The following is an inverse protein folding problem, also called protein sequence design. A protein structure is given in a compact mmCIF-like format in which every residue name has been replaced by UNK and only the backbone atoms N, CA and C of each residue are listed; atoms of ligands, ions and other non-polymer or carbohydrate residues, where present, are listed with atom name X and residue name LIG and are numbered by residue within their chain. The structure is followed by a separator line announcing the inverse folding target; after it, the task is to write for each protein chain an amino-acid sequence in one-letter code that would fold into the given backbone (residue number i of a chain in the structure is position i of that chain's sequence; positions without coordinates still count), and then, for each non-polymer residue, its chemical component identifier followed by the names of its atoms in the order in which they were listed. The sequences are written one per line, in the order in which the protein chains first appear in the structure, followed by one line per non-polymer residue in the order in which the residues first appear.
data_IF_043521955553
#
_entry.id   IF_043521955553
#
_cell.length_a   1.000
_cell.length_b   1.000
_cell.length_c   1.000
_cell.angle_alpha   90.00
_cell.angle_beta   90.00
_cell.angle_gamma   90.00
#
_symmetry.space_group_name_H-M   'P 1'
#
loop_
_entity.id
_entity.type
_entity.pdbx_description
1 polymer ?
#
# COMPACT_ATOMS: atom_id res chain seq x y z
N UNK A 1 1.53 -61.18 19.63
CA UNK A 1 2.04 -61.41 18.40
C UNK A 1 1.02 -60.32 17.65
N UNK A 2 1.95 -59.71 17.27
CA UNK A 2 1.71 -58.77 15.51
C UNK A 2 0.31 -57.91 15.85
N UNK A 3 0.90 -56.53 16.15
CA UNK A 3 1.29 -55.56 14.52
C UNK A 3 -0.05 -55.38 13.72
N UNK A 4 -0.08 -53.74 13.04
CA UNK A 4 -1.10 -53.72 11.90
C UNK A 4 -2.55 -53.73 13.06
N UNK A 5 -2.88 -51.63 13.02
CA UNK A 5 -2.68 -50.50 12.27
C UNK A 5 -2.67 -49.24 12.91
N UNK A 6 -1.61 -48.65 13.32
CA UNK A 6 -1.71 -47.51 13.95
C UNK A 6 -1.15 -46.53 12.58
N UNK A 7 -2.27 -46.53 11.85
CA UNK A 7 -1.85 -45.94 10.52
C UNK A 7 -3.17 -44.88 9.69
N UNK A 8 -3.94 -44.46 10.33
CA UNK A 8 -5.20 -44.07 9.80
C UNK A 8 -5.42 -42.67 10.38
N UNK A 9 -4.64 -41.68 10.62
CA UNK A 9 -4.31 -40.48 11.16
C UNK A 9 -3.04 -39.54 11.26
N UNK A 10 -2.81 -39.62 9.96
CA UNK A 10 -1.83 -38.58 9.04
C UNK A 10 -2.15 -38.33 7.95
N UNK A 11 -3.17 -38.15 7.72
CA UNK A 11 -3.60 -37.62 6.28
C UNK A 11 -5.10 -36.14 6.05
N UNK A 12 -4.79 -36.10 7.26
CA UNK A 12 -5.55 -34.82 7.41
C UNK A 12 -5.23 -33.52 7.29
N UNK A 13 -4.04 -33.39 7.82
CA UNK A 13 -3.07 -32.23 7.66
C UNK A 13 -2.48 -31.91 6.19
N UNK A 14 -3.66 -31.96 5.37
CA UNK A 14 -3.61 -31.42 4.00
C UNK A 14 -3.60 -29.49 4.77
N UNK A 15 -2.33 -29.36 4.90
CA UNK A 15 -1.13 -27.93 5.00
C UNK A 15 -2.28 -26.99 3.65
N UNK A 16 -3.72 -26.29 4.35
CA UNK A 16 -3.97 -25.04 2.96
C UNK A 16 -2.42 -24.66 3.22
N UNK A 17 -1.72 -24.61 2.37
CA UNK A 17 -0.65 -23.40 1.72
C UNK A 17 -1.68 -22.04 1.52
N UNK A 18 -2.10 -21.47 2.59
CA UNK A 18 -2.97 -20.42 2.23
C UNK A 18 -2.02 -19.20 1.50
N UNK A 19 -1.79 -19.35 0.33
CA UNK A 19 -0.76 -18.06 -0.33
C UNK A 19 -0.94 -17.23 -0.23
N UNK A 20 0.09 -15.82 1.02
CA UNK A 20 -0.74 -14.62 1.33
C UNK A 20 -0.91 -13.91 0.02
N UNK A 21 -2.33 -13.46 0.54
CA UNK A 21 -2.69 -12.46 -0.95
C UNK A 21 -1.91 -10.91 -0.42
N UNK A 22 -1.43 -10.48 -1.49
CA UNK A 22 -0.61 -9.04 -1.48
C UNK A 22 -1.70 -8.25 -2.24
N UNK A 23 -1.74 -7.08 -2.12
CA UNK A 23 -2.79 -6.00 -2.77
C UNK A 23 -1.69 -5.16 -2.73
N UNK A 24 -1.45 -3.76 -3.62
CA UNK A 24 -0.94 -2.63 -3.82
C UNK A 24 -1.88 -1.48 -4.21
N UNK A 25 -1.97 -0.53 -3.75
CA UNK A 25 -2.61 0.73 -3.99
C UNK A 25 -1.46 1.92 -4.11
N UNK A 26 -1.24 2.55 -5.72
CA UNK A 26 -0.29 3.44 -5.97
C UNK A 26 -1.59 4.68 -5.91
N UNK A 27 -0.97 6.18 -5.24
CA UNK A 27 -1.50 7.07 -5.21
C UNK A 27 0.06 8.04 -5.95
N UNK A 28 -0.43 8.87 -6.91
CA UNK A 28 0.37 9.82 -7.39
C UNK A 28 0.34 11.42 -7.85
N UNK A 29 0.99 12.06 -7.28
CA UNK A 29 1.35 13.55 -7.85
C UNK A 29 2.02 14.01 -8.91
N UNK A 30 1.86 14.80 -9.63
CA UNK A 30 2.51 15.12 -11.17
C UNK A 30 2.18 14.17 -12.26
N UNK A 31 2.84 14.07 -13.26
CA UNK A 31 3.35 12.88 -14.44
C UNK A 31 4.28 12.13 -14.09
N UNK A 32 4.17 11.11 -14.56
CA UNK A 32 5.07 10.15 -14.77
C UNK A 32 6.37 10.87 -15.58
N UNK A 33 7.73 10.40 -15.59
CA UNK A 33 8.57 11.02 -16.25
C UNK A 33 8.62 12.98 -16.11
N UNK A 34 8.24 13.17 -15.15
CA UNK A 34 8.72 14.40 -15.29
C UNK A 34 9.17 15.01 -13.35
N UNK A 35 10.23 16.14 -13.35
CA UNK A 35 10.93 16.27 -12.15
C UNK A 35 9.75 16.38 -10.73
N UNK A 36 8.78 16.66 -11.15
CA UNK A 36 7.86 16.65 -9.67
C UNK A 36 6.90 15.26 -9.84
N UNK A 37 6.87 14.66 -10.69
CA UNK A 37 6.24 13.03 -10.37
C UNK A 37 6.71 12.70 -8.95
N UNK A 38 6.12 12.40 -8.28
CA UNK A 38 5.72 11.83 -6.37
C UNK A 38 4.93 10.59 -6.79
N UNK A 39 5.15 9.90 -5.74
CA UNK A 39 4.08 8.23 -6.35
C UNK A 39 4.16 7.95 -4.68
N UNK A 40 3.21 7.18 -4.16
CA UNK A 40 2.98 6.52 -2.97
C UNK A 40 2.28 5.36 -2.96
N UNK A 41 3.27 4.54 -2.80
CA UNK A 41 2.30 2.55 -3.23
C UNK A 41 2.54 1.95 -1.28
N UNK A 42 1.31 1.54 -1.58
CA UNK A 42 0.91 0.89 0.56
C UNK A 42 0.91 -0.59 -0.64
N UNK A 43 1.38 -1.22 -0.05
CA UNK A 43 1.51 -2.80 -0.26
C UNK A 43 0.64 -3.06 1.68
N UNK A 44 -0.11 -4.17 0.97
CA UNK A 44 -0.17 -5.35 1.88
C UNK A 44 -0.15 -6.64 1.85
N UNK A 45 -0.46 -7.41 2.69
CA UNK A 45 -0.18 -8.64 2.44
C UNK A 45 -1.08 -9.10 4.31
N UNK A 46 -1.87 -10.14 3.40
CA UNK A 46 -2.72 -10.86 4.08
C UNK A 46 -3.91 -9.88 4.88
N UNK A 47 -4.33 -9.13 4.04
CA UNK A 47 -5.06 -7.81 4.15
C UNK A 47 -4.35 -6.53 5.73
N UNK A 48 -3.01 -6.76 6.04
CA UNK A 48 -1.91 -6.34 6.94
C UNK A 48 -1.44 -5.60 6.29
N UNK A 49 -1.00 -3.92 6.59
CA UNK A 49 0.06 -3.37 6.49
C UNK A 49 1.48 -3.91 5.76
N UNK A 50 1.97 -3.70 5.36
CA UNK A 50 3.84 -4.52 5.03
C UNK A 50 4.61 -3.76 4.74
N UNK A 51 4.64 -2.86 3.18
CA UNK A 51 5.27 -1.89 2.98
C UNK A 51 5.17 -0.69 2.15
N UNK A 52 5.68 0.53 2.54
CA UNK A 52 5.36 1.68 2.02
C UNK A 52 6.43 2.16 0.93
N UNK A 53 6.53 2.67 0.00
CA UNK A 53 7.66 3.10 -1.24
C UNK A 53 6.97 4.84 -1.45
N UNK A 54 7.72 5.35 -1.61
CA UNK A 54 8.37 6.76 -1.81
C UNK A 54 9.06 6.67 -3.33
N UNK A 55 8.63 7.17 -4.54
CA UNK A 55 8.61 7.27 -5.85
C UNK A 55 8.85 8.38 -6.58
N UNK A 56 10.00 9.13 -6.92
CA UNK A 56 10.01 10.57 -7.02
C UNK A 56 10.72 10.62 -7.99
N UNK A 57 10.41 12.17 -8.92
CA UNK A 57 11.40 12.48 -9.49
C UNK A 57 11.00 11.95 -11.42
N UNK A 58 11.83 12.51 -12.30
CA UNK A 58 11.34 11.64 -13.63
C UNK A 58 12.42 10.74 -13.96
N UNK A 59 13.33 10.16 -13.02
CA UNK A 59 13.83 8.88 -13.25
C UNK A 59 13.35 7.91 -12.54
N UNK A 60 12.36 8.15 -11.80
CA UNK A 60 11.55 7.56 -10.65
C UNK A 60 12.22 6.61 -9.63
N UNK A 61 13.02 7.68 -8.96
CA UNK A 61 13.86 7.06 -7.58
C UNK A 61 13.14 6.44 -7.03
N UNK A 62 13.20 5.11 -6.54
CA UNK A 62 12.15 4.62 -5.29
C UNK A 62 13.07 4.39 -3.93
N UNK A 63 12.22 4.84 -2.81
CA UNK A 63 12.62 4.74 -0.90
C UNK A 63 11.61 4.07 -0.50
N UNK A 64 12.26 3.33 0.15
CA UNK A 64 11.48 2.53 1.54
C UNK A 64 11.20 3.49 2.99
N UNK A 65 9.92 3.35 2.92
CA UNK A 65 9.56 4.69 3.91
C UNK A 65 8.70 4.13 5.30
N UNK A 66 8.45 4.37 6.20
CA UNK A 66 8.39 3.69 7.22
C UNK A 66 7.00 3.85 7.59
N UNK A 67 5.99 3.01 8.37
CA UNK A 67 4.54 3.36 8.82
C UNK A 67 5.07 3.53 10.13
N UNK A 68 4.84 4.57 11.02
CA UNK A 68 4.78 4.83 12.60
C UNK A 68 3.64 5.11 13.10
N UNK A 69 2.65 4.77 12.85
CA UNK A 69 1.34 5.45 13.62
C UNK A 69 0.30 6.11 12.99
N UNK A 70 -0.89 5.93 13.70
CA UNK A 70 -2.10 6.88 13.50
C UNK A 70 -1.96 8.09 14.10
N UNK A 71 -2.57 8.92 14.10
CA UNK A 71 -3.19 10.32 14.29
C UNK A 71 -4.46 10.84 13.94
N UNK A 72 -4.65 11.67 14.41
CA UNK A 72 -5.98 12.63 14.64
C UNK A 72 -5.49 14.06 14.12
N UNK A 73 -5.75 14.64 13.11
CA UNK A 73 -5.20 15.94 12.86
C UNK A 73 -6.78 16.47 12.31
N UNK A 74 -6.91 17.66 13.25
CA UNK A 74 -8.56 18.47 12.65
C UNK A 74 -9.70 17.92 12.96
N UNK A 75 -10.00 16.65 13.32
CA UNK A 75 -11.27 15.87 13.70
C UNK A 75 -10.95 14.95 12.15
N UNK A 76 -9.99 14.76 11.50
CA UNK A 76 -9.65 13.47 10.38
C UNK A 76 -8.60 13.19 10.99
N UNK A 77 -9.26 11.40 10.67
CA UNK A 77 -7.69 10.06 11.13
C UNK A 77 -6.76 10.54 9.57
N UNK A 78 -5.65 10.40 10.59
CA UNK A 78 -4.47 10.06 9.10
C UNK A 78 -3.17 9.11 9.77
N UNK A 79 -2.15 8.83 8.62
CA UNK A 79 -1.34 7.64 9.32
C UNK A 79 0.19 8.77 9.01
N UNK A 80 0.78 8.40 10.03
CA UNK A 80 2.45 9.18 9.20
C UNK A 80 2.93 7.81 8.83
N UNK A 81 4.09 8.52 7.94
CA UNK A 81 5.13 7.38 6.94
C UNK A 81 6.05 8.59 7.57
N UNK A 82 7.63 7.62 7.68
CA UNK A 82 8.87 8.77 8.34
C UNK A 82 10.08 7.82 7.01
N UNK A 83 10.89 8.97 7.02
CA UNK A 83 11.95 8.89 5.12
C UNK A 83 12.87 8.12 6.37
N UNK A 84 14.47 7.96 5.73
CA UNK A 84 15.77 7.34 7.12
C UNK A 84 15.75 8.52 7.25
N UNK A 85 15.80 10.14 6.69
CA UNK A 85 16.16 10.97 6.96
C UNK A 85 15.18 12.08 8.08
N UNK A 86 14.00 10.92 8.82
CA UNK A 86 13.47 11.62 9.58
C UNK A 86 12.24 12.88 9.88
N UNK A 87 12.02 12.64 7.98
CA UNK A 87 11.19 13.97 7.65
C UNK A 87 9.98 12.68 7.70
N UNK A 88 8.72 13.50 8.56
CA UNK A 88 7.90 12.79 8.71
C UNK A 88 6.33 13.59 7.62
N UNK A 89 5.71 12.91 7.37
CA UNK A 89 4.22 12.91 6.32
C UNK A 89 3.45 12.16 7.08
N UNK A 90 2.19 13.14 6.97
CA UNK A 90 0.95 13.20 7.55
C UNK A 90 -0.17 12.63 6.52
N UNK A 91 -0.71 10.82 6.05
CA UNK A 91 -1.47 10.94 5.38
C UNK A 91 -2.86 10.70 5.08
N UNK A 92 -3.85 11.89 4.58
CA UNK A 92 -4.86 11.79 5.60
C UNK A 92 -5.81 11.76 4.25
N UNK A 93 -6.36 9.98 4.24
CA UNK A 93 -7.52 9.84 3.03
C UNK A 93 -8.47 11.27 3.22
N UNK A 94 -9.17 11.55 1.83
CA UNK A 94 -10.60 12.47 1.49
C UNK A 94 -10.86 11.38 0.35
N UNK A 95 -12.16 10.89 0.75
CA UNK A 95 -13.42 10.15 -0.42
C UNK A 95 -11.66 9.15 -1.19
N UNK A 96 -11.72 9.76 -2.38
CA UNK A 96 -10.65 9.02 -3.37
C UNK A 96 -9.53 9.74 -3.60
N UNK A 97 -8.57 9.95 -2.54
CA UNK A 97 -7.65 11.26 -2.96
C UNK A 97 -7.01 10.93 -1.39
N UNK A 98 -5.79 11.41 -1.38
CA UNK A 98 -4.93 11.65 -0.23
C UNK A 98 -4.29 13.04 -0.45
N UNK A 99 -4.70 13.72 1.19
CA UNK A 99 -3.78 15.09 1.20
C UNK A 99 -2.58 14.36 2.32
N UNK A 100 -1.31 14.80 1.71
CA UNK A 100 -0.05 14.14 2.08
C UNK A 100 0.50 15.91 2.78
N UNK A 101 1.33 16.21 4.05
CA UNK A 101 1.10 17.16 4.11
C UNK A 101 2.62 16.38 5.73
N UNK A 102 3.42 17.73 5.48
CA UNK A 102 4.32 17.38 6.79
C UNK A 102 3.96 18.34 7.79
N UNK A 103 4.68 18.39 9.19
CA UNK A 103 3.85 18.97 10.43
C UNK A 103 4.03 20.70 10.00
N UNK A 104 4.55 21.32 8.83
CA UNK A 104 4.77 22.32 9.03
C UNK A 104 3.53 23.33 8.26
N UNK A 105 3.25 22.19 7.23
CA UNK A 105 1.88 22.28 6.19
C UNK A 105 2.98 23.12 4.84
N UNK A 106 4.45 23.39 5.30
CA UNK A 106 5.26 23.81 3.87
C UNK A 106 4.98 22.53 2.56
N UNK A 107 5.08 21.21 3.21
CA UNK A 107 4.53 20.56 2.29
C UNK A 107 3.08 20.31 2.57
N UNK A 108 2.85 20.40 1.28
CA UNK A 108 0.94 20.05 1.51
C UNK A 108 0.42 19.76 -0.13
N UNK A 109 0.23 18.35 -0.79
CA UNK A 109 -0.06 18.10 -2.18
C UNK A 109 -1.60 17.03 -1.58
N UNK A 110 -1.83 17.14 -2.93
CA UNK A 110 -3.16 15.97 -3.29
C UNK A 110 -2.86 14.80 -4.01
N UNK A 111 -2.82 13.63 -3.39
CA UNK A 111 -2.15 12.32 -4.15
C UNK A 111 -3.44 11.65 -4.82
N UNK A 112 -3.77 11.34 -6.12
CA UNK A 112 -4.64 10.58 -6.80
C UNK A 112 -4.21 9.38 -7.19
N UNK A 113 -5.43 8.59 -6.81
CA UNK A 113 -5.06 7.08 -7.30
C UNK A 113 -4.67 7.19 -8.88
N UNK A 114 -3.44 6.25 -9.17
CA UNK A 114 -2.93 5.94 -9.87
C UNK A 114 -3.15 4.58 -10.47
N UNK A 115 -3.29 4.35 -11.99
CA UNK A 115 -3.64 2.83 -12.30
C UNK A 115 -2.62 2.19 -12.46
N UNK A 116 -2.29 1.44 -12.24
CA UNK A 116 -0.94 0.56 -13.18
C UNK A 116 -1.78 -0.75 -13.63
N UNK A 117 -2.11 -0.94 -14.85
CA UNK A 117 -2.15 -2.10 -15.77
C UNK A 117 -2.15 -1.16 -17.11
N UNK A 118 -2.73 -2.56 -17.91
CA UNK A 118 -2.74 -2.10 -19.76
C UNK A 118 -3.74 -0.97 -19.27
N UNK A 119 -2.92 0.17 -20.03
CA UNK A 119 -4.01 0.90 -21.18
C UNK A 119 -4.49 0.71 -22.13
N UNK A 120 -5.12 0.66 -23.02
CA UNK A 120 -6.08 0.03 -24.42
C UNK A 120 -4.84 -1.21 -24.86
N UNK A 121 -5.58 -1.78 -23.47
CA UNK A 121 -4.46 -3.23 -24.36
C UNK A 121 -3.05 -3.08 -24.53
N UNK A 122 -2.26 -1.90 -23.83
CA UNK A 122 -0.71 -2.14 -24.01
C UNK A 122 0.00 -1.75 -22.59
N UNK A 123 0.28 -2.69 -21.73
CA UNK A 123 1.20 -2.61 -20.54
C UNK A 123 1.11 -3.81 -20.10
N UNK A 124 1.70 -4.39 -19.08
CA UNK A 124 1.68 -5.84 -18.47
C UNK A 124 0.33 -5.25 -17.56
N UNK A 125 -0.53 -6.24 -16.93
CA UNK A 125 -1.53 -7.32 -15.96
C UNK A 125 -0.57 -6.45 -14.83
N UNK A 126 -1.36 -6.13 -14.01
CA UNK A 126 -0.46 -6.16 -12.18
C UNK A 126 -1.66 -6.99 -11.53
N UNK A 127 -1.56 -8.08 -11.36
CA UNK A 127 -2.56 -8.88 -10.82
C UNK A 127 -2.60 -8.28 -9.07
N UNK A 128 -1.92 -7.80 -8.33
CA UNK A 128 -1.68 -7.68 -7.42
C UNK A 128 -2.30 -6.27 -7.42
N UNK A 129 -2.53 -5.48 -8.21
CA UNK A 129 -3.01 -3.94 -7.98
C UNK A 129 -4.57 -3.91 -8.10
N UNK A 130 -4.67 -2.80 -7.37
CA UNK A 130 -6.51 -2.50 -6.92
C UNK A 130 -7.02 -2.49 -8.40
N UNK A 131 -8.27 -2.38 -8.74
CA UNK A 131 -8.85 -2.57 -10.16
C UNK A 131 -9.40 -0.97 -10.21
N UNK A 132 -9.65 -0.45 -9.14
CA UNK A 132 -10.04 0.49 -8.89
C UNK A 132 -9.67 1.86 -7.98
N UNK A 133 -9.98 3.40 -7.72
CA UNK A 133 -10.15 4.10 -6.81
C UNK A 133 -10.97 3.78 -5.55
N UNK A 134 -11.85 2.80 -5.63
CA UNK A 134 -12.37 2.65 -4.52
C UNK A 134 -11.86 1.85 -3.45
N UNK A 135 -11.39 0.70 -4.29
CA UNK A 135 -10.79 -0.65 -4.02
C UNK A 135 -9.27 0.12 -3.17
N UNK A 136 -8.91 0.75 -3.85
CA UNK A 136 -7.75 2.02 -3.05
C UNK A 136 -7.99 2.64 -2.21
N UNK A 137 -9.18 3.00 -2.13
CA UNK A 137 -9.28 3.80 -0.54
C UNK A 137 -9.60 2.60 0.63
N UNK A 138 -10.74 1.52 0.03
CA UNK A 138 -10.51 0.60 0.56
C UNK A 138 -9.79 -0.05 1.25
N UNK A 139 -8.50 -0.27 0.75
CA UNK A 139 -7.04 -0.80 1.47
C UNK A 139 -6.23 0.06 2.61
N UNK A 140 -6.46 1.97 1.80
CA UNK A 140 -5.90 2.53 2.91
C UNK A 140 -6.31 2.51 4.16
N UNK A 141 -8.17 2.77 4.26
CA UNK A 141 -8.65 2.44 5.24
C UNK A 141 -8.80 1.57 6.08
N UNK A 142 -8.80 0.53 5.84
CA UNK A 142 -8.62 -1.47 6.20
C UNK A 142 -7.67 -1.82 6.85
N UNK A 143 -5.86 -0.70 6.28
CA UNK A 143 -4.80 -1.45 6.57
C UNK A 143 -4.03 -0.34 7.33
N UNK A 144 -4.16 1.28 6.71
CA UNK A 144 -3.39 1.86 7.00
C UNK A 144 -4.32 2.56 8.58
N UNK A 145 -5.48 2.86 8.70
CA UNK A 145 -6.16 3.75 9.80
C UNK A 145 -6.67 2.90 10.70
N UNK A 146 -6.30 1.14 11.11
CA UNK A 146 -6.83 0.45 11.57
C UNK A 146 -6.21 1.25 13.54
#
# INVERSE_FOLDING_TARGET
MKKVIFLTFIILLLGKTIFAQSRVAGYSYGKPGTDNYEQLTFWTTDGERSKVYYTYGKDRKEVEVQYIGTEEINGSMCFKIQFANKFILFITPNVKKLLVSDVSSKYNKIFLWEYEGPVNGIGTYCDICVEDEDEAMKLIETSYLK
#
